data_IF_280141318360
#
_entry.id   IF_280141318360
#
_cell.length_a   1.000
_cell.length_b   1.000
_cell.length_c   1.000
_cell.angle_alpha   90.00
_cell.angle_beta   90.00
_cell.angle_gamma   90.00
#
_symmetry.space_group_name_H-M   'P 1'
#
loop_
_entity.id
_entity.type
_entity.pdbx_description
1 polymer ?
#
# COMPACT_ATOMS: atom_id res chain seq x y z
N UNK A 1 37.92 7.16 -45.25
CA UNK A 1 36.58 6.98 -45.24
C UNK A 1 36.03 5.70 -44.60
N UNK A 2 36.06 5.97 -43.23
CA UNK A 2 35.10 4.92 -42.38
C UNK A 2 34.05 5.40 -41.61
N UNK A 3 33.17 5.74 -42.30
CA UNK A 3 32.13 6.22 -41.43
C UNK A 3 31.71 5.42 -39.64
N UNK A 4 32.25 5.90 -38.75
CA UNK A 4 31.73 5.39 -37.24
C UNK A 4 30.60 5.54 -37.16
N UNK A 5 29.44 4.99 -37.63
CA UNK A 5 27.67 5.18 -37.71
C UNK A 5 27.85 4.90 -35.82
N UNK A 6 27.66 5.68 -35.05
CA UNK A 6 27.31 5.97 -33.65
C UNK A 6 26.16 5.04 -33.55
N UNK A 7 26.09 4.33 -33.01
CA UNK A 7 24.95 3.51 -32.57
C UNK A 7 23.83 4.38 -31.54
N UNK A 8 22.71 4.32 -31.93
CA UNK A 8 21.47 5.44 -31.50
C UNK A 8 21.39 4.47 -30.46
N UNK A 9 21.97 5.45 -28.93
CA UNK A 9 21.82 5.22 -27.83
C UNK A 9 19.86 5.29 -27.79
N UNK A 10 19.40 4.20 -27.67
CA UNK A 10 17.62 4.11 -27.47
C UNK A 10 17.27 4.58 -26.33
N UNK A 11 16.72 5.76 -26.62
CA UNK A 11 16.03 6.70 -25.33
C UNK A 11 14.75 6.10 -24.49
N UNK A 12 14.81 4.86 -23.68
CA UNK A 12 14.21 3.85 -23.52
C UNK A 12 13.26 4.75 -22.72
N UNK A 13 13.20 6.19 -22.69
CA UNK A 13 12.16 7.19 -21.40
C UNK A 13 11.06 7.16 -22.37
N UNK A 14 10.68 6.67 -23.68
CA UNK A 14 9.67 7.49 -24.65
C UNK A 14 8.68 6.53 -24.92
N UNK A 15 8.03 5.64 -23.82
CA UNK A 15 6.74 4.78 -24.26
C UNK A 15 5.87 5.54 -23.30
N UNK A 16 4.86 6.23 -23.47
CA UNK A 16 3.57 6.90 -22.67
C UNK A 16 3.14 6.27 -22.08
N UNK A 17 2.44 5.13 -23.03
CA UNK A 17 1.31 3.71 -22.53
C UNK A 17 2.29 2.89 -21.98
N UNK A 18 3.37 2.90 -21.10
CA UNK A 18 4.17 2.22 -19.72
C UNK A 18 3.72 2.38 -18.75
N UNK A 19 3.36 4.08 -18.38
CA UNK A 19 3.62 4.92 -17.01
C UNK A 19 1.98 5.03 -17.22
N UNK A 20 1.14 4.98 -18.31
CA UNK A 20 -0.20 4.91 -18.56
C UNK A 20 -0.63 3.64 -17.93
N UNK A 21 -0.27 2.57 -17.79
CA UNK A 21 -1.12 1.55 -17.15
C UNK A 21 -0.86 1.33 -15.84
N UNK A 22 0.31 1.88 -15.09
CA UNK A 22 0.32 1.96 -13.91
C UNK A 22 -0.33 2.72 -13.68
N UNK A 23 -0.76 4.20 -14.13
CA UNK A 23 -1.36 5.42 -13.45
C UNK A 23 -2.94 4.61 -13.66
N UNK A 24 -3.08 4.22 -14.38
CA UNK A 24 -5.14 3.44 -14.28
C UNK A 24 -4.93 2.36 -13.00
N UNK A 25 -3.99 1.29 -13.01
CA UNK A 25 -4.12 0.37 -11.66
C UNK A 25 -3.85 1.55 -10.89
N UNK A 26 -3.32 2.73 -10.45
CA UNK A 26 -3.10 3.63 -8.95
C UNK A 26 -4.48 4.63 -9.06
N UNK A 27 -5.03 4.66 -9.83
CA UNK A 27 -6.35 5.69 -9.80
C UNK A 27 -7.58 4.62 -9.56
N UNK A 28 -7.52 3.13 -10.07
CA UNK A 28 -8.41 2.29 -9.75
C UNK A 28 -8.15 1.74 -8.46
N UNK A 29 -7.01 1.16 -8.03
CA UNK A 29 -6.91 0.72 -7.08
C UNK A 29 -6.97 1.74 -5.76
N UNK A 30 -6.28 2.90 -6.14
CA UNK A 30 -6.58 3.73 -5.09
C UNK A 30 -7.96 4.36 -4.68
N UNK A 31 -8.75 4.48 -5.67
CA UNK A 31 -10.20 5.01 -5.96
C UNK A 31 -10.81 3.58 -4.99
N UNK A 32 -11.14 2.52 -5.00
CA UNK A 32 -11.43 1.65 -4.22
C UNK A 32 -11.31 1.37 -3.15
N UNK A 33 -9.97 1.24 -2.64
CA UNK A 33 -9.29 1.42 -1.56
C UNK A 33 -10.19 2.71 -0.54
N UNK A 34 -9.99 3.57 -0.87
CA UNK A 34 -10.50 5.59 -0.36
C UNK A 34 -12.08 4.76 -0.30
N UNK A 35 -12.66 4.84 -0.89
CA UNK A 35 -13.93 4.46 -1.56
C UNK A 35 -14.27 3.61 -0.31
N UNK A 36 -13.87 2.18 0.00
CA UNK A 36 -14.15 1.29 0.89
C UNK A 36 -13.45 2.06 2.47
N UNK A 37 -12.76 2.26 2.50
CA UNK A 37 -12.44 2.84 3.78
C UNK A 37 -12.77 3.82 4.45
N UNK A 38 -13.65 4.82 3.46
CA UNK A 38 -14.75 5.63 3.86
C UNK A 38 -16.14 5.24 4.08
N UNK A 39 -16.63 4.14 3.73
CA UNK A 39 -17.89 3.33 3.32
C UNK A 39 -18.31 2.55 4.31
N UNK A 40 -16.90 1.34 4.52
CA UNK A 40 -17.45 0.32 5.02
C UNK A 40 -17.28 0.54 6.59
N UNK A 41 -18.28 -0.41 7.38
CA UNK A 41 -17.83 -0.23 8.89
C UNK A 41 -16.95 -0.93 9.51
N UNK A 42 -16.28 -0.81 10.39
CA UNK A 42 -15.00 -1.21 11.40
C UNK A 42 -14.90 -2.76 10.97
N UNK A 43 -14.08 -3.27 11.40
CA UNK A 43 -13.74 -5.13 11.62
C UNK A 43 -13.42 -4.80 12.38
N UNK A 44 -13.92 -6.32 13.40
CA UNK A 44 -13.21 -6.04 14.82
C UNK A 44 -12.06 -6.44 15.27
N UNK A 45 -11.45 -6.60 14.38
CA UNK A 45 -9.64 -6.42 14.23
C UNK A 45 -9.30 -5.14 14.32
N UNK A 46 -9.82 -4.19 13.65
CA UNK A 46 -9.39 -2.62 13.45
C UNK A 46 -10.09 -2.25 14.76
N UNK A 47 -11.42 -2.43 15.19
CA UNK A 47 -11.66 -2.29 16.52
C UNK A 47 -10.59 -2.28 17.57
N UNK A 48 -10.36 -3.64 17.88
CA UNK A 48 -9.45 -3.70 18.90
C UNK A 48 -8.08 -3.34 18.62
N UNK A 49 -7.09 -3.00 17.51
CA UNK A 49 -6.19 -2.33 17.41
C UNK A 49 -6.23 -1.08 18.10
N UNK A 50 -7.42 -0.30 17.80
CA UNK A 50 -7.63 0.87 17.99
C UNK A 50 -7.85 1.13 19.64
N UNK A 51 -8.53 -0.46 20.29
CA UNK A 51 -8.59 -0.22 21.58
C UNK A 51 -8.00 -0.36 22.60
N UNK A 52 -6.81 -1.07 22.12
CA UNK A 52 -5.41 -1.36 22.36
C UNK A 52 -3.78 -0.44 22.28
N UNK A 53 -4.31 -0.07 20.80
CA UNK A 53 -3.17 1.37 20.59
C UNK A 53 -3.85 2.22 21.21
N UNK A 54 -5.02 2.51 21.95
CA UNK A 54 -5.53 4.03 22.74
C UNK A 54 -5.08 3.99 24.48
N UNK A 55 -4.47 2.35 24.76
CA UNK A 55 -4.15 2.43 26.41
C UNK A 55 -2.35 2.97 26.18
N UNK A 56 -1.80 3.59 27.74
CA UNK A 56 -1.04 4.05 27.77
C UNK A 56 0.23 2.45 27.79
N UNK A 57 1.26 3.11 26.97
CA UNK A 57 2.09 1.99 26.11
C UNK A 57 2.99 0.80 27.22
N UNK A 58 2.59 1.30 28.57
CA UNK A 58 3.05 0.15 29.74
C UNK A 58 1.59 -0.90 30.26
N UNK A 59 0.52 -0.56 29.73
CA UNK A 59 -0.69 -1.26 29.51
C UNK A 59 -0.76 -2.21 28.65
N UNK A 60 -0.75 -1.41 27.78
CA UNK A 60 -0.63 -1.91 25.90
C UNK A 60 0.49 -3.05 26.20
N UNK A 61 1.94 -3.24 26.45
CA UNK A 61 2.69 -4.16 26.97
C UNK A 61 2.31 -5.21 27.51
N UNK A 62 1.40 -4.96 28.71
CA UNK A 62 0.88 -5.92 29.35
C UNK A 62 0.06 -6.56 28.83
N UNK A 63 -1.12 -6.00 28.37
CA UNK A 63 -2.14 -6.63 27.67
C UNK A 63 -1.59 -7.51 26.56
N UNK A 64 -0.84 -7.02 25.35
CA UNK A 64 -0.38 -8.12 24.44
C UNK A 64 0.21 -9.14 24.99
N UNK A 65 1.09 -8.98 25.99
CA UNK A 65 1.79 -10.21 26.84
C UNK A 65 1.04 -11.37 27.06
N UNK A 66 -0.23 -10.96 27.71
CA UNK A 66 -0.46 -12.31 28.18
C UNK A 66 -2.36 -12.71 27.27
N UNK A 67 -2.44 -11.28 26.36
CA UNK A 67 -3.98 -11.56 25.23
C UNK A 67 -3.59 -11.53 23.98
N UNK A 68 -2.65 -11.65 23.60
CA UNK A 68 -2.23 -11.59 21.86
C UNK A 68 -0.81 -11.86 21.91
N UNK A 69 -0.81 -13.09 20.38
CA UNK A 69 0.20 -13.52 20.01
C UNK A 69 0.88 -12.86 18.53
N UNK A 70 0.47 -11.40 18.38
CA UNK A 70 1.00 -10.77 17.84
C UNK A 70 2.17 -9.87 18.07
N UNK A 71 3.13 -9.63 17.25
CA UNK A 71 4.55 -8.77 17.69
C UNK A 71 3.90 -7.30 18.26
N UNK A 72 3.90 -6.79 19.63
CA UNK A 72 3.81 -5.51 19.57
C UNK A 72 4.23 -4.14 18.56
N UNK A 73 4.80 -4.73 17.77
CA UNK A 73 5.70 -3.49 17.23
C UNK A 73 4.28 -2.43 16.55
N UNK A 74 3.09 -3.20 15.67
CA UNK A 74 2.17 -2.80 15.34
C UNK A 74 1.23 -1.93 15.84
N UNK A 75 1.27 -2.39 17.32
CA UNK A 75 0.55 -1.71 18.14
C UNK A 75 1.40 -0.39 19.09
N UNK A 76 2.45 -0.48 18.73
CA UNK A 76 3.39 0.51 19.24
C UNK A 76 3.41 2.04 18.27
N UNK A 77 3.48 1.31 17.27
CA UNK A 77 3.75 2.34 16.01
C UNK A 77 2.04 2.95 15.86
N UNK A 78 0.94 2.12 16.09
CA UNK A 78 -0.19 2.65 16.06
C UNK A 78 -0.46 3.66 16.96
N UNK A 79 0.01 3.31 18.42
CA UNK A 79 -0.21 4.11 19.76
C UNK A 79 0.05 5.42 19.35
N UNK A 80 1.38 5.92 18.72
CA UNK A 80 2.32 7.00 18.50
C UNK A 80 1.31 7.67 17.56
N UNK A 81 0.97 6.73 16.39
CA UNK A 81 -0.22 7.86 15.37
C UNK A 81 -1.53 7.80 16.21
N UNK A 82 -2.00 7.45 17.22
CA UNK A 82 -2.88 7.68 17.91
C UNK A 82 -3.15 8.73 18.10
N UNK A 83 -1.73 9.35 19.19
CA UNK A 83 -1.59 11.05 19.94
C UNK A 83 -1.57 11.83 18.67
N UNK A 84 -1.26 11.43 18.14
CA UNK A 84 -1.23 12.53 16.22
C UNK A 84 -2.24 12.85 15.47
N UNK A 85 -3.29 11.61 14.81
CA UNK A 85 -4.29 11.41 14.06
C UNK A 85 -5.45 11.86 15.04
N UNK A 86 -5.56 11.06 16.20
CA UNK A 86 -6.66 11.62 17.22
C UNK A 86 -8.18 10.85 15.97
N UNK A 87 -8.78 11.17 16.34
CA UNK A 87 -10.31 11.23 15.43
C UNK A 87 -11.07 9.90 15.34
N UNK A 88 -12.00 9.63 14.30
CA UNK A 88 -12.80 8.25 14.32
C UNK A 88 -12.19 7.36 13.28
N UNK A 89 -12.24 6.35 13.59
CA UNK A 89 -11.65 5.34 13.01
C UNK A 89 -11.55 5.24 11.77
N UNK A 90 -12.28 5.94 10.25
CA UNK A 90 -12.07 6.23 9.40
C UNK A 90 -10.74 7.06 8.76
N UNK A 91 -10.20 7.74 10.10
CA UNK A 91 -8.87 8.43 10.02
C UNK A 91 -7.53 7.59 10.03
N UNK A 92 -8.03 5.96 10.51
CA UNK A 92 -7.18 4.93 10.77
C UNK A 92 -6.78 4.28 9.82
N UNK A 93 -7.56 4.14 9.07
CA UNK A 93 -7.51 3.17 7.26
C UNK A 93 -6.94 3.97 5.88
N UNK A 94 -6.96 5.42 6.51
CA UNK A 94 -5.71 6.42 6.18
C UNK A 94 -4.41 6.19 6.42
N UNK A 95 -3.79 5.37 6.86
CA UNK A 95 -2.62 5.15 7.27
C UNK A 95 -2.37 4.01 6.49
N UNK A 96 -3.32 2.46 6.24
CA UNK A 96 -2.89 1.68 5.64
C UNK A 96 -3.25 1.98 3.45
N UNK A 97 -3.95 2.67 3.54
CA UNK A 97 -4.47 2.86 2.37
C UNK A 97 -3.19 3.69 1.62
N UNK A 98 -2.02 4.40 2.07
CA UNK A 98 -1.12 4.64 0.98
C UNK A 98 -0.13 2.95 1.22
N UNK A 99 -0.38 2.63 2.10
CA UNK A 99 0.17 1.24 1.54
C UNK A 99 0.28 0.45 0.93
N UNK A 100 -1.24 0.58 0.39
CA UNK A 100 -1.76 0.16 -0.97
C UNK A 100 -1.54 0.52 -2.33
N UNK A 101 -0.84 1.85 -2.14
CA UNK A 101 -0.40 2.61 -3.29
C UNK A 101 0.83 1.83 -3.61
N UNK A 102 1.65 1.79 -2.59
CA UNK A 102 3.30 1.41 -2.43
C UNK A 102 3.27 -0.43 -3.08
N UNK A 103 2.16 -1.10 -2.64
CA UNK A 103 2.14 -2.66 -2.60
C UNK A 103 1.95 -2.24 -4.83
N UNK A 104 1.09 -1.76 -5.30
CA UNK A 104 0.84 -1.40 -6.75
C UNK A 104 1.86 -1.23 -7.59
N UNK A 105 2.78 -0.11 -6.80
CA UNK A 105 4.05 0.49 -7.56
C UNK A 105 5.20 -0.45 -7.11
N UNK A 106 4.70 -0.87 -6.31
CA UNK A 106 6.39 -2.50 -5.68
C UNK A 106 6.10 -3.30 -7.17
N UNK A 107 5.27 -3.87 -6.91
CA UNK A 107 3.92 -5.00 -8.06
C UNK A 107 4.61 -4.83 -9.65
N UNK A 108 4.69 -3.80 -9.92
CA UNK A 108 4.95 -2.89 -11.03
C UNK A 108 6.11 -2.76 -11.19
N UNK A 109 6.81 -2.12 -10.41
CA UNK A 109 8.63 -2.37 -10.23
C UNK A 109 8.96 -3.68 -10.43
N UNK A 110 9.37 -4.44 -9.47
CA UNK A 110 9.31 -6.24 -9.17
C UNK A 110 8.87 -6.48 -10.50
N UNK A 111 7.87 -6.79 -10.99
CA UNK A 111 7.30 -7.79 -12.21
C UNK A 111 8.46 -7.24 -13.40
N UNK A 112 8.41 -5.24 -13.67
CA UNK A 112 9.11 -5.47 -14.65
C UNK A 112 10.36 -5.13 -14.60
N UNK A 113 11.26 -6.07 -13.40
CA UNK A 113 12.92 -6.70 -13.37
C UNK A 113 12.83 -7.90 -13.96
N UNK A 114 11.90 -8.64 -13.26
CA UNK A 114 11.77 -10.27 -13.79
C UNK A 114 11.41 -10.46 -14.54
N UNK A 115 10.21 -9.46 -15.44
CA UNK A 115 10.02 -10.19 -17.06
C UNK A 115 9.65 -8.90 -17.86
N UNK A 116 8.58 -8.38 -18.39
CA UNK A 116 8.01 -7.11 -19.17
C UNK A 116 7.57 -6.60 -18.89
N UNK A 117 7.52 -5.49 -19.63
CA UNK A 117 6.02 -4.08 -19.34
C UNK A 117 4.56 -4.72 -19.52
N UNK A 118 4.46 -5.31 -19.92
CA UNK A 118 3.04 -6.27 -20.37
C UNK A 118 2.44 -7.09 -18.94
N UNK A 119 3.87 -7.95 -18.76
CA UNK A 119 3.53 -8.77 -17.68
C UNK A 119 3.63 -7.45 -16.27
N UNK A 120 4.23 -6.66 -16.04
CA UNK A 120 4.01 -5.35 -15.00
C UNK A 120 2.85 -4.67 -14.62
N UNK A 121 2.17 -4.47 -16.86
CA UNK A 121 0.98 -3.78 -16.48
C UNK A 121 -0.56 -4.60 -15.64
N UNK A 122 -0.31 -6.13 -16.14
CA UNK A 122 -1.25 -6.69 -16.09
C UNK A 122 -1.38 -7.37 -14.29
N UNK A 123 0.18 -7.60 -14.02
CA UNK A 123 0.40 -7.59 -12.51
C UNK A 123 0.04 -6.37 -11.75
N UNK A 124 0.30 -5.13 -11.86
CA UNK A 124 -0.40 -4.03 -11.34
C UNK A 124 -1.77 -3.79 -11.40
N UNK A 125 -2.36 -4.22 -12.49
CA UNK A 125 -4.28 -4.44 -12.66
C UNK A 125 -4.45 -5.24 -11.86
N UNK A 126 -4.28 -6.63 -12.00
CA UNK A 126 -4.48 -7.68 -10.79
C UNK A 126 -4.30 -7.34 -9.19
N UNK A 127 -3.35 -6.60 -9.16
CA UNK A 127 -2.88 -6.24 -7.83
C UNK A 127 -4.32 -5.09 -7.24
N UNK A 128 -4.18 -4.27 -7.72
CA UNK A 128 -4.86 -2.90 -7.68
C UNK A 128 -6.84 -3.34 -7.65
N UNK A 129 -6.99 -4.33 -8.16
CA UNK A 129 -8.24 -5.14 -7.93
C UNK A 129 -8.42 -6.33 -7.34
N UNK A 130 -7.60 -6.47 -6.72
CA UNK A 130 -7.57 -8.06 -5.82
C UNK A 130 -8.08 -7.46 -4.41
N UNK A 131 -9.23 -8.04 -4.10
CA UNK A 131 -9.95 -8.15 -2.72
C UNK A 131 -9.14 -8.07 -1.70
N UNK A 132 -7.94 -8.77 -1.42
CA UNK A 132 -6.38 -8.59 -0.38
C UNK A 132 -6.18 -7.10 0.01
N UNK A 133 -6.31 -6.32 -1.12
CA UNK A 133 -5.44 -4.96 -1.45
C UNK A 133 -6.62 -3.84 -1.01
N UNK A 134 -7.72 -4.04 -1.61
CA UNK A 134 -8.85 -3.20 -1.50
C UNK A 134 -9.62 -3.53 -0.60
N UNK A 135 -9.60 -3.05 0.26
CA UNK A 135 -9.82 -2.95 2.01
C UNK A 135 -11.23 -2.94 2.15
#
# INVERSE_FOLDING_TARGET
MTDDAASPISDDRQRPGRLGWLAVALLLGGLATLWNALTLSPYVDEGYTLFVSAQPLPALLHDLSGHDFQPPLFYVITHFLHAVIGGPIWHWRLLSAPLAFITIVCTWAITRRIADDKAAAVAALITAAGPGLVL
#
